data_IF_819000243219
#
_entry.id   IF_819000243219
#
_cell.length_a   1.000
_cell.length_b   1.000
_cell.length_c   1.000
_cell.angle_alpha   90.00
_cell.angle_beta   90.00
_cell.angle_gamma   90.00
#
_symmetry.space_group_name_H-M   'P 1'
#
loop_
_entity.id
_entity.type
_entity.pdbx_description
1 polymer ?
#
# COMPACT_ATOMS: atom_id res chain seq x y z
N UNK A 1 -12.47 22.74 -5.64
CA UNK A 1 -12.30 21.89 -7.12
C UNK A 1 -11.85 20.86 -7.22
N UNK A 2 -12.93 19.97 -7.68
CA UNK A 2 -12.61 18.29 -7.92
C UNK A 2 -11.72 17.57 -8.91
N UNK A 3 -10.64 16.99 -7.91
CA UNK A 3 -9.45 16.19 -8.50
C UNK A 3 -9.97 15.13 -9.53
N UNK A 4 -9.55 15.69 -10.91
CA UNK A 4 -10.53 13.80 -11.64
C UNK A 4 -9.39 12.81 -11.47
N UNK A 5 -10.54 11.73 -11.54
CA UNK A 5 -10.33 10.35 -11.55
C UNK A 5 -9.70 9.91 -12.18
N UNK A 6 -8.36 9.31 -12.38
CA UNK A 6 -7.75 8.40 -13.35
C UNK A 6 -8.00 7.04 -13.14
N UNK A 7 -8.79 6.62 -14.25
CA UNK A 7 -8.65 5.22 -14.71
C UNK A 7 -7.21 5.11 -15.10
N UNK A 8 -6.65 4.10 -14.62
CA UNK A 8 -5.42 3.63 -15.50
C UNK A 8 -5.74 2.53 -15.91
N UNK A 9 -5.22 2.65 -17.47
CA UNK A 9 -5.56 0.94 -18.20
C UNK A 9 -4.14 0.14 -17.97
N UNK A 10 -3.00 0.90 -17.11
CA UNK A 10 -1.53 0.40 -16.84
C UNK A 10 -1.28 -0.91 -16.18
N UNK A 11 -2.76 -1.07 -15.30
CA UNK A 11 -3.06 -2.01 -14.35
C UNK A 11 -2.03 -3.74 -14.76
N UNK A 12 -1.44 -3.80 -15.97
CA UNK A 12 -1.58 -4.66 -16.67
C UNK A 12 0.67 -5.27 -16.15
N UNK A 13 0.61 -5.24 -15.04
CA UNK A 13 2.26 -5.40 -14.46
C UNK A 13 2.56 -6.19 -13.47
N UNK A 14 3.58 -6.92 -12.79
CA UNK A 14 3.38 -7.49 -11.62
C UNK A 14 2.93 -6.41 -10.19
N UNK A 15 2.36 -6.80 -9.57
CA UNK A 15 1.90 -6.15 -7.98
C UNK A 15 2.46 -6.38 -7.09
N UNK A 16 3.32 -5.81 -6.18
CA UNK A 16 4.03 -6.06 -4.68
C UNK A 16 2.87 -5.72 -3.63
N UNK A 17 2.65 -6.59 -2.87
CA UNK A 17 2.03 -6.40 -1.82
C UNK A 17 3.08 -6.65 -0.75
N UNK A 18 3.32 -5.57 0.37
CA UNK A 18 4.44 -5.42 1.21
C UNK A 18 3.62 -5.62 2.51
N UNK A 19 3.54 -6.50 3.53
CA UNK A 19 3.17 -6.75 4.56
C UNK A 19 3.96 -7.01 5.68
N UNK A 20 3.51 -6.57 6.86
CA UNK A 20 4.25 -6.45 8.08
C UNK A 20 3.52 -7.61 8.77
N UNK A 21 4.43 -8.98 9.04
CA UNK A 21 3.71 -10.14 9.28
C UNK A 21 3.35 -10.03 10.90
N UNK A 22 3.24 -8.90 11.66
CA UNK A 22 2.41 -9.28 12.94
C UNK A 22 1.68 -8.07 13.31
N UNK A 23 1.49 -7.19 11.67
CA UNK A 23 0.35 -6.70 11.88
C UNK A 23 -0.75 -6.74 12.09
N UNK A 24 -2.10 -6.06 13.01
CA UNK A 24 -3.07 -6.89 13.69
C UNK A 24 -3.12 -8.31 14.11
N UNK A 25 -2.49 -9.00 14.74
CA UNK A 25 -2.60 -10.18 15.33
C UNK A 25 -2.73 -10.81 14.57
N UNK A 26 -1.91 -10.78 13.34
CA UNK A 26 -2.44 -11.99 12.13
C UNK A 26 -3.23 -11.36 11.12
N UNK A 27 -3.92 -10.59 11.11
CA UNK A 27 -5.21 -10.00 10.19
C UNK A 27 -4.11 -9.49 9.06
N UNK A 28 -2.93 -9.14 9.02
CA UNK A 28 -2.22 -9.16 7.49
C UNK A 28 -1.95 -10.28 6.80
N UNK A 29 -1.84 -11.49 7.19
CA UNK A 29 -1.97 -12.71 6.70
C UNK A 29 -2.97 -13.18 6.10
N UNK A 30 -4.29 -13.08 6.70
CA UNK A 30 -5.61 -12.98 5.89
C UNK A 30 -5.91 -12.20 4.95
N UNK A 31 -5.07 -10.89 5.12
CA UNK A 31 -5.66 -9.86 4.14
C UNK A 31 -4.66 -9.81 2.73
N UNK A 32 -3.17 -10.48 3.25
CA UNK A 32 -3.04 -10.90 2.07
C UNK A 32 -3.22 -11.96 1.32
N UNK A 33 -3.34 -13.24 2.11
CA UNK A 33 -4.10 -14.12 1.21
C UNK A 33 -5.68 -14.14 0.56
N UNK A 34 -6.38 -13.29 1.09
CA UNK A 34 -7.55 -13.24 0.65
C UNK A 34 -6.94 -11.97 -0.78
N UNK A 35 -6.45 -10.92 -1.04
CA UNK A 35 -6.04 -10.38 -1.82
C UNK A 35 -4.93 -11.18 -2.74
N UNK A 36 -3.66 -11.66 -2.98
CA UNK A 36 -3.17 -12.63 -3.70
C UNK A 36 -4.43 -13.73 -4.61
N UNK A 37 -5.31 -14.06 -3.82
CA UNK A 37 -6.09 -14.90 -4.63
C UNK A 37 -7.23 -14.00 -6.08
N UNK A 38 -7.68 -12.95 -4.91
CA UNK A 38 -8.22 -11.58 -5.88
C UNK A 38 -7.69 -11.75 -7.09
N UNK A 39 -6.29 -11.63 -6.98
CA UNK A 39 -5.94 -10.75 -7.78
C UNK A 39 -5.10 -11.71 -9.05
N UNK A 40 -4.78 -13.23 -8.42
CA UNK A 40 -4.73 -14.05 -9.12
C UNK A 40 -6.01 -14.55 -10.07
N UNK A 41 -7.43 -14.40 -9.87
CA UNK A 41 -8.48 -14.36 -10.29
C UNK A 41 -8.63 -13.35 -11.47
N UNK A 42 -8.27 -11.96 -11.31
CA UNK A 42 -7.99 -11.21 -11.86
C UNK A 42 -7.01 -11.18 -13.14
N UNK A 43 -6.32 -11.90 -12.97
CA UNK A 43 -4.81 -12.37 -14.46
C UNK A 43 -3.85 -11.60 -13.79
N UNK A 44 -3.82 -11.19 -12.57
CA UNK A 44 -2.74 -9.55 -11.93
C UNK A 44 -1.70 -10.56 -11.19
N UNK A 45 -0.23 -10.57 -11.98
CA UNK A 45 0.66 -11.32 -11.21
C UNK A 45 1.04 -10.52 -9.71
N UNK A 46 1.23 -11.06 -8.45
CA UNK A 46 1.52 -10.69 -7.71
C UNK A 46 2.67 -11.76 -6.89
N UNK A 47 4.11 -10.41 -6.31
CA UNK A 47 4.78 -10.93 -5.34
C UNK A 47 4.16 -10.28 -4.07
N UNK A 48 5.08 -11.07 -3.37
CA UNK A 48 4.57 -10.59 -1.91
C UNK A 48 5.65 -10.98 -1.07
N UNK A 49 6.15 -9.12 -0.19
CA UNK A 49 7.24 -9.40 0.19
C UNK A 49 7.07 -8.89 2.09
N UNK A 50 7.39 -9.77 2.87
CA UNK A 50 7.36 -9.87 4.20
C UNK A 50 8.41 -9.10 5.12
N UNK A 51 7.74 -8.21 5.85
CA UNK A 51 8.56 -7.53 6.78
C UNK A 51 8.17 -8.00 8.31
N UNK A 52 9.12 -8.48 8.97
CA UNK A 52 9.26 -8.69 10.15
C UNK A 52 10.08 -7.64 11.46
N UNK A 53 10.41 -7.00 10.91
CA UNK A 53 10.97 -5.64 11.86
C UNK A 53 10.20 -4.25 11.46
N UNK A 54 11.54 -3.34 11.79
CA UNK A 54 11.15 -1.75 11.59
C UNK A 54 12.46 -1.79 10.53
N UNK A 55 11.93 -0.60 9.83
CA UNK A 55 12.42 -0.14 8.85
C UNK A 55 12.53 -1.15 7.06
N UNK A 56 12.22 -2.92 7.64
CA UNK A 56 12.38 -4.01 6.90
C UNK A 56 10.94 -3.46 5.63
N UNK A 57 10.28 -2.42 5.63
CA UNK A 57 8.56 -2.57 4.98
C UNK A 57 9.71 -1.22 4.10
N UNK A 58 10.72 -0.16 4.15
CA UNK A 58 11.51 0.36 3.54
C UNK A 58 12.30 -0.36 2.31
N UNK A 59 12.89 -1.39 2.91
CA UNK A 59 13.69 -2.38 2.06
C UNK A 59 13.42 -2.97 1.14
N UNK A 60 11.47 -3.34 1.43
CA UNK A 60 10.72 -3.88 1.14
C UNK A 60 10.15 -3.17 -0.46
N UNK A 61 9.98 -2.31 0.01
CA UNK A 61 9.52 -1.29 -0.93
C UNK A 61 10.34 -0.72 -2.29
N UNK A 62 12.01 -0.54 -1.85
CA UNK A 62 12.80 -0.49 -2.63
C UNK A 62 12.97 -2.06 -3.47
N UNK A 63 12.75 -3.09 -2.98
CA UNK A 63 13.20 -3.98 -3.71
C UNK A 63 12.10 -4.14 -4.56
N UNK A 64 10.63 -3.77 -4.38
CA UNK A 64 9.93 -4.34 -5.10
C UNK A 64 10.09 -3.19 -6.32
N UNK A 65 10.23 -1.40 -6.27
CA UNK A 65 10.50 -1.04 -7.36
C UNK A 65 11.75 -1.29 -8.09
N UNK A 66 13.01 -2.33 -7.51
CA UNK A 66 13.97 -2.92 -8.38
C UNK A 66 13.46 -3.73 -9.49
N UNK A 67 12.37 -4.73 -8.79
CA UNK A 67 12.08 -5.57 -9.70
C UNK A 67 10.51 -5.21 -10.32
N UNK A 68 10.77 -4.23 -10.89
CA UNK A 68 9.98 -3.00 -11.91
C UNK A 68 8.44 -3.42 -11.80
N UNK A 69 7.97 -3.39 -10.05
CA UNK A 69 6.40 -3.17 -9.62
C UNK A 69 5.62 -2.30 -10.50
N UNK A 70 4.29 -2.50 -10.84
CA UNK A 70 3.83 -1.74 -11.42
C UNK A 70 2.56 -0.79 -10.17
N UNK A 71 2.37 -1.25 -9.29
CA UNK A 71 1.88 -1.00 -8.24
C UNK A 71 2.06 -1.58 -7.10
N UNK A 72 1.81 -1.13 -5.89
CA UNK A 72 2.68 -1.22 -4.35
C UNK A 72 0.91 -1.55 -4.13
N UNK A 73 0.94 -2.34 -2.81
CA UNK A 73 -0.03 -2.90 -2.03
C UNK A 73 0.82 -2.98 -0.49
N UNK A 74 -0.18 -2.08 0.22
CA UNK A 74 0.13 -1.80 1.63
C UNK A 74 -0.65 -2.78 2.50
N UNK A 75 0.08 -3.71 3.10
CA UNK A 75 -0.60 -4.75 4.26
C UNK A 75 -0.31 -4.26 5.66
N UNK A 76 -0.88 -3.21 6.24
CA UNK A 76 -0.45 -2.68 7.63
C UNK A 76 -1.09 -2.06 8.20
N UNK A 77 -0.76 -1.12 9.35
CA UNK A 77 -0.83 -0.15 9.67
C UNK A 77 -0.27 0.74 9.54
N UNK A 78 -0.51 2.12 10.09
CA UNK A 78 0.07 3.31 9.94
C UNK A 78 1.64 3.44 9.97
N UNK A 79 2.51 2.52 10.68
CA UNK A 79 3.72 2.68 11.19
C UNK A 79 4.10 1.78 9.41
N UNK A 80 3.56 0.60 9.24
CA UNK A 80 4.07 0.16 7.90
C UNK A 80 3.38 1.10 7.05
N UNK A 81 2.72 1.67 6.68
CA UNK A 81 1.98 2.76 5.89
C UNK A 81 3.61 3.81 6.09
N UNK A 82 3.98 4.44 6.51
CA UNK A 82 5.18 5.35 7.14
C UNK A 82 6.31 4.78 6.40
N UNK A 83 6.69 3.31 7.10
CA UNK A 83 8.19 3.23 6.48
C UNK A 83 7.96 2.63 4.96
N UNK A 84 6.86 2.22 4.50
CA UNK A 84 6.80 2.26 2.66
C UNK A 84 7.43 3.36 1.94
N UNK A 85 7.07 4.56 2.59
CA UNK A 85 6.41 5.79 2.02
C UNK A 85 7.72 6.20 2.71
N UNK A 86 8.72 5.73 3.08
CA UNK A 86 10.07 6.23 3.45
C UNK A 86 11.26 5.98 2.20
N UNK A 87 10.79 4.94 1.20
CA UNK A 87 11.06 4.58 -0.27
C UNK A 87 11.20 5.41 -1.04
N UNK A 88 11.66 5.51 -2.06
CA UNK A 88 11.64 6.64 -3.51
C UNK A 88 10.63 6.29 -4.20
N UNK A 89 9.51 5.91 -4.16
CA UNK A 89 8.81 5.42 -4.94
C UNK A 89 8.07 6.51 -6.02
N UNK A 90 8.28 6.63 -7.07
CA UNK A 90 7.41 7.62 -8.29
C UNK A 90 6.25 7.59 -8.24
N UNK A 91 6.09 9.05 -8.23
CA UNK A 91 4.36 9.32 -8.09
C UNK A 91 3.26 8.93 -9.34
N UNK A 92 3.98 8.10 -10.30
CA UNK A 92 3.12 7.61 -11.08
C UNK A 92 3.18 5.80 -10.75
N UNK A 93 3.61 5.37 -9.84
CA UNK A 93 3.25 3.73 -9.03
C UNK A 93 2.43 4.25 -7.89
N UNK A 94 1.23 4.09 -8.22
CA UNK A 94 0.03 3.63 -7.61
C UNK A 94 0.21 3.12 -6.15
N UNK A 95 -0.38 3.39 -5.08
CA UNK A 95 0.11 2.78 -3.42
C UNK A 95 -1.69 2.22 -3.02
N UNK A 96 -1.68 0.98 -2.92
CA UNK A 96 -3.28 0.94 -2.67
C UNK A 96 -3.01 0.21 -0.86
N UNK A 97 -4.14 -0.08 -0.46
CA UNK A 97 -3.95 -0.66 1.28
C UNK A 97 -4.74 -1.51 1.11
N UNK A 98 -3.95 -2.46 2.37
CA UNK A 98 -5.24 -3.42 3.05
C UNK A 98 -5.29 -3.08 4.61
N UNK A 99 -6.01 -2.41 4.90
CA UNK A 99 -5.64 -2.42 6.52
C UNK A 99 -5.85 -3.08 7.17
N UNK A 100 -4.40 -3.27 7.98
CA UNK A 100 -4.46 -4.74 9.15
C UNK A 100 -3.90 -3.45 10.38
N UNK A 101 -3.70 -2.80 10.53
CA UNK A 101 -3.50 -2.35 11.77
C UNK A 101 -4.40 -2.12 12.95
N UNK A 102 -4.27 -1.18 14.31
CA UNK A 102 -5.24 -1.05 15.26
C UNK A 102 -5.75 0.94 14.46
N UNK A 103 -5.08 1.62 14.30
CA UNK A 103 -5.11 3.26 13.48
C UNK A 103 -5.64 2.70 12.21
N UNK A 104 -5.13 2.91 11.36
CA UNK A 104 -5.21 2.71 9.89
C UNK A 104 -5.92 4.25 9.56
N UNK A 105 -5.20 5.02 10.35
CA UNK A 105 -6.16 6.64 10.11
C UNK A 105 -5.88 7.24 8.89
N UNK A 106 -5.11 6.76 8.09
CA UNK A 106 -4.90 7.19 6.54
C UNK A 106 -5.71 6.77 5.60
N UNK A 107 -6.22 5.18 6.23
CA UNK A 107 -6.73 4.50 5.19
C UNK A 107 -8.55 5.03 5.21
N UNK A 108 -8.74 5.70 6.68
CA UNK A 108 -9.83 6.15 7.37
C UNK A 108 -9.87 7.51 6.51
N UNK A 109 -9.03 8.75 6.60
CA UNK A 109 -9.44 9.88 5.86
C UNK A 109 -9.20 9.54 4.46
N UNK A 110 -8.90 8.45 3.72
CA UNK A 110 -9.13 8.47 1.99
C UNK A 110 -10.14 7.70 1.49
N UNK A 111 -10.92 6.89 2.54
CA UNK A 111 -12.38 6.21 2.70
C UNK A 111 -12.24 4.78 2.65
N UNK A 112 -10.88 4.70 2.94
CA UNK A 112 -10.66 3.05 2.63
C UNK A 112 -11.22 2.00 3.61
N UNK A 113 -12.26 1.09 3.14
CA UNK A 113 -12.95 0.33 4.58
C UNK A 113 -11.50 -0.79 5.06
N UNK A 114 -11.69 -0.83 6.45
CA UNK A 114 -11.45 -1.83 7.54
C UNK A 114 -12.06 -3.52 6.77
N UNK A 115 -11.16 -4.42 5.95
CA UNK A 115 -11.80 -6.01 5.99
C UNK A 115 -11.97 -6.21 4.38
N UNK A 116 -12.42 -7.01 4.11
CA UNK A 116 -12.64 -7.48 2.45
C UNK A 116 -12.78 -7.11 0.99
N UNK A 117 -13.67 -5.52 1.82
CA UNK A 117 -14.20 -4.51 0.64
C UNK A 117 -13.19 -3.47 0.67
N UNK A 118 -11.77 -3.90 0.75
CA UNK A 118 -10.79 -2.87 0.72
C UNK A 118 -9.79 -3.53 -0.71
N UNK A 119 -10.40 -4.55 -1.16
CA UNK A 119 -10.04 -5.39 -2.25
C UNK A 119 -10.83 -4.87 -3.35
N UNK A 120 -11.97 -5.20 -3.29
CA UNK A 120 -12.85 -4.25 -4.33
C UNK A 120 -12.71 -2.88 -4.70
N UNK A 121 -11.73 -2.04 -3.33
CA UNK A 121 -11.67 -0.77 -4.10
C UNK A 121 -10.46 -0.91 -5.06
N UNK A 122 -9.28 -1.92 -4.78
CA UNK A 122 -8.26 -2.05 -5.22
C UNK A 122 -8.24 -2.67 -6.90
N UNK A 123 -9.18 -3.82 -6.81
CA UNK A 123 -9.36 -4.35 -8.01
C UNK A 123 -10.06 -3.30 -8.78
N UNK A 124 -11.16 -2.37 -7.93
CA UNK A 124 -11.60 -1.14 -9.09
C UNK A 124 -10.54 0.18 -10.14
N UNK A 125 -9.20 -0.17 -9.41
CA UNK A 125 -8.30 0.64 -9.66
C UNK A 125 -8.39 2.11 -10.02
N UNK A 126 -9.64 2.46 -9.07
CA UNK A 126 -9.60 4.32 -9.01
C UNK A 126 -8.09 4.34 -8.01
N UNK A 127 -7.28 5.63 -8.73
CA UNK A 127 -6.57 6.68 -8.04
C UNK A 127 -6.58 8.01 -8.18
N UNK A 128 -6.17 8.30 -6.80
CA UNK A 128 -6.20 10.21 -7.05
C UNK A 128 -4.44 10.41 -6.26
N UNK A 129 -4.17 11.81 -6.07
CA UNK A 129 -2.50 12.13 -5.94
C UNK A 129 -2.87 12.69 -4.72
N UNK A 130 -1.88 12.10 -3.42
CA UNK A 130 -1.76 13.02 -2.18
C UNK A 130 -0.79 13.17 -2.39
N UNK A 131 -0.79 14.17 -1.45
CA UNK A 131 0.40 14.77 -1.24
C UNK A 131 1.21 14.26 0.23
N UNK A 132 2.83 14.38 -0.26
CA UNK A 132 3.88 13.66 1.14
C UNK A 132 4.24 15.10 1.87
N UNK A 133 4.09 15.19 3.27
CA UNK A 133 5.29 16.35 3.44
C UNK A 133 6.19 15.82 3.32
N UNK A 134 7.29 16.55 3.57
CA UNK A 134 8.74 16.46 3.77
C UNK A 134 9.32 17.05 4.93
N UNK A 135 10.11 16.44 5.96
CA UNK A 135 10.91 17.45 6.79
C UNK A 135 12.72 16.15 6.79
N UNK A 136 13.46 17.26 6.55
CA UNK A 136 14.82 16.60 5.99
C UNK A 136 14.78 15.66 5.11
N UNK A 137 15.55 14.18 5.70
CA UNK A 137 15.63 13.17 4.35
C UNK A 137 13.60 12.35 4.69
N UNK A 138 13.41 12.77 5.09
CA UNK A 138 11.77 12.08 6.03
C UNK A 138 10.86 12.54 5.44
N UNK A 139 9.84 11.52 5.33
CA UNK A 139 8.15 11.70 4.36
C UNK A 139 7.29 11.16 5.53
N UNK A 140 6.29 12.23 5.29
CA UNK A 140 4.52 11.41 5.93
C UNK A 140 3.34 11.94 5.23
N UNK A 141 2.49 11.20 5.86
CA UNK A 141 1.53 11.40 5.05
C UNK A 141 -0.12 11.91 5.86
N UNK A 142 0.24 11.74 7.70
CA UNK A 142 -0.60 12.02 7.95
C UNK A 142 -0.20 13.36 9.08
N UNK A 143 0.32 13.12 10.01
CA UNK A 143 0.87 14.01 10.66
C UNK A 143 2.65 13.87 11.15
N UNK A 144 3.40 15.10 11.16
CA UNK A 144 4.81 15.59 11.72
C UNK A 144 4.14 16.60 13.04
N UNK A 145 4.92 16.55 13.65
CA UNK A 145 4.84 16.89 15.34
C UNK A 145 6.33 17.27 16.12
N UNK A 146 5.97 18.42 16.73
CA UNK A 146 7.21 19.01 17.62
C UNK A 146 7.02 19.01 18.99
#
# INVERSE_FOLDING_TARGET
MSMPVMTNSAAQGPWTIIANAYAGRGRARQAVERCSVALGKAGIETNVLWSHAVGQSTEAAKQALADDTTTIVIAGGDGTINEVLQAPIPAEVPIGFLPSGSGNDLCRAVGIPTGPEAIDILLAGHSRRIDLVGCGERRFVTVAAV
#
